data_IF_778067773188
#
_entry.id   IF_778067773188
#
_cell.length_a   1.000
_cell.length_b   1.000
_cell.length_c   1.000
_cell.angle_alpha   90.00
_cell.angle_beta   90.00
_cell.angle_gamma   90.00
#
_symmetry.space_group_name_H-M   'P 1'
#
loop_
_entity.id
_entity.type
_entity.pdbx_description
1 polymer ?
#
# COMPACT_ATOMS: atom_id res chain seq x y z
N UNK A 1 6.43 -7.59 -14.62
CA UNK A 1 4.70 -7.74 -14.30
C UNK A 1 4.46 -6.53 -14.81
N UNK A 2 3.15 -6.12 -15.15
CA UNK A 2 2.62 -4.82 -15.52
C UNK A 2 1.62 -4.54 -14.27
N UNK A 3 1.87 -3.08 -13.71
CA UNK A 3 0.71 -2.99 -12.46
C UNK A 3 -0.16 -1.56 -13.25
N UNK A 4 -1.18 -2.02 -13.23
CA UNK A 4 -2.42 -1.42 -13.23
C UNK A 4 -3.04 -0.92 -12.85
N UNK A 5 -4.45 -0.16 -13.16
CA UNK A 5 -5.72 0.22 -12.32
C UNK A 5 -6.65 -1.28 -12.33
N UNK A 6 -6.59 -2.36 -13.01
CA UNK A 6 -6.48 -3.39 -12.41
C UNK A 6 -6.33 -4.29 -11.99
N UNK A 7 -5.02 -3.83 -11.44
CA UNK A 7 -4.26 -4.39 -10.30
C UNK A 7 -4.36 -4.13 -8.49
N UNK A 8 -4.62 -5.35 -7.53
CA UNK A 8 -5.16 -5.37 -5.99
C UNK A 8 -3.83 -5.62 -5.55
N UNK A 9 -3.27 -4.94 -4.79
CA UNK A 9 -2.26 -5.59 -3.69
C UNK A 9 -2.90 -5.54 -2.26
N UNK A 10 -2.09 -6.31 -1.56
CA UNK A 10 -2.08 -6.32 -0.37
C UNK A 10 -0.70 -6.08 0.54
N UNK A 11 -0.46 -4.89 1.61
CA UNK A 11 0.68 -4.19 1.69
C UNK A 11 1.30 -4.63 3.09
N UNK A 12 1.75 -5.58 3.60
CA UNK A 12 1.79 -5.67 5.18
C UNK A 12 2.98 -5.18 5.84
N UNK A 13 2.89 -4.39 6.70
CA UNK A 13 3.64 -3.80 7.13
C UNK A 13 3.98 -2.38 6.78
N UNK A 14 2.53 -2.04 5.98
CA UNK A 14 2.41 -0.75 5.04
C UNK A 14 2.17 0.59 5.45
N UNK A 15 2.30 0.93 6.57
CA UNK A 15 2.05 1.83 7.23
C UNK A 15 3.33 2.82 7.60
N UNK A 16 4.85 2.02 7.42
CA UNK A 16 5.54 2.62 7.56
C UNK A 16 6.91 2.59 7.08
N UNK A 17 7.96 3.04 6.97
CA UNK A 17 9.44 2.38 6.27
C UNK A 17 9.33 1.92 4.33
N UNK A 18 9.76 1.10 4.07
CA UNK A 18 9.58 0.45 2.78
C UNK A 18 8.07 -0.21 1.93
N UNK A 19 7.52 -0.44 3.50
CA UNK A 19 5.99 -1.30 3.14
C UNK A 19 5.37 0.06 2.94
N UNK A 20 5.24 1.43 3.40
CA UNK A 20 4.90 2.35 2.95
C UNK A 20 5.23 3.33 1.44
N UNK A 21 6.54 2.87 1.03
CA UNK A 21 7.17 3.66 -0.05
C UNK A 21 6.94 2.37 -1.06
N UNK A 22 6.52 1.14 -0.72
CA UNK A 22 6.00 0.21 -1.62
C UNK A 22 3.97 0.61 -1.84
N UNK A 23 3.43 0.55 -0.82
CA UNK A 23 2.49 0.82 -0.92
C UNK A 23 2.06 2.24 -1.81
N UNK A 24 2.71 2.80 -1.86
CA UNK A 24 2.76 4.66 -2.50
C UNK A 24 2.79 4.35 -3.58
N UNK A 25 4.06 3.31 -3.84
CA UNK A 25 4.78 3.46 -5.58
C UNK A 25 3.09 2.38 -6.83
N UNK A 26 2.87 1.36 -5.49
CA UNK A 26 1.64 0.27 -6.32
C UNK A 26 0.36 1.64 -6.40
N UNK A 27 -0.13 2.27 -5.58
CA UNK A 27 -1.31 2.90 -5.79
C UNK A 27 -0.94 4.27 -7.13
N UNK A 28 0.32 4.71 -6.70
CA UNK A 28 1.00 5.95 -7.88
C UNK A 28 0.56 4.96 -9.37
N UNK A 29 1.12 3.98 -9.61
CA UNK A 29 0.60 3.14 -10.83
C UNK A 29 -0.74 2.29 -10.54
N UNK A 30 -1.62 3.34 -10.24
CA UNK A 30 -3.05 2.65 -10.10
C UNK A 30 -3.45 1.28 -9.60
N UNK A 31 -2.62 1.10 -9.03
CA UNK A 31 -3.32 -0.20 -8.14
C UNK A 31 -4.53 -0.26 -7.26
N UNK A 32 -5.20 -1.17 -6.97
CA UNK A 32 -6.13 -0.73 -5.69
C UNK A 32 -4.85 -1.92 -4.70
N UNK A 33 -5.15 -0.78 -3.23
CA UNK A 33 -3.75 -1.01 -2.58
C UNK A 33 -4.61 -1.02 -0.78
N UNK A 34 -4.05 -2.46 -0.51
CA UNK A 34 -5.05 -2.74 1.13
C UNK A 34 -3.12 -2.28 1.77
N UNK A 35 -3.29 -1.60 2.55
CA UNK A 35 -2.25 -1.69 4.06
C UNK A 35 -2.73 -2.92 5.14
N UNK A 36 -2.24 -3.39 5.17
CA UNK A 36 -2.20 -4.44 6.33
C UNK A 36 -1.38 -4.27 7.96
N UNK A 37 -1.26 -3.63 8.58
CA UNK A 37 -0.52 -3.32 9.88
C UNK A 37 -0.87 -3.25 10.96
N UNK A 38 -0.03 -3.58 12.14
CA UNK A 38 -0.50 -3.77 13.38
C UNK A 38 -0.80 -2.19 14.21
N UNK A 39 0.08 -1.33 13.46
CA UNK A 39 -0.33 -0.34 13.46
C UNK A 39 -1.89 0.44 13.01
N UNK A 40 -2.85 0.20 13.66
CA UNK A 40 -4.35 1.27 12.73
C UNK A 40 -3.92 2.42 13.07
N UNK A 41 -3.60 3.40 13.62
CA UNK A 41 -3.54 4.77 13.90
C UNK A 41 -2.55 5.16 12.13
N UNK A 42 -1.72 4.41 12.31
CA UNK A 42 -0.73 4.64 11.65
C UNK A 42 -1.12 3.79 9.70
N UNK A 43 -1.66 3.12 9.67
CA UNK A 43 -2.29 2.41 8.65
C UNK A 43 -3.28 3.28 8.22
N UNK A 44 -3.94 3.76 9.40
CA UNK A 44 -5.12 5.07 9.05
C UNK A 44 -4.33 6.30 8.09
N UNK A 45 -3.55 6.62 8.66
CA UNK A 45 -2.80 7.93 8.51
C UNK A 45 -2.06 7.76 6.61
N UNK A 46 -1.64 6.71 6.57
CA UNK A 46 -1.16 6.81 5.22
C UNK A 46 -1.25 6.45 3.93
N UNK A 47 -2.81 7.25 4.24
CA UNK A 47 -3.20 7.51 2.68
C UNK A 47 -4.56 8.57 2.37
#
# INVERSE_FOLDING_TARGET
MKISADSAAIVSGGASGLGLATARRLAGAGARVAILDLNEEAGTAAV
#
